data_IF_997610260847
#
_entry.id   IF_997610260847
#
_cell.length_a   1.000
_cell.length_b   1.000
_cell.length_c   1.000
_cell.angle_alpha   90.00
_cell.angle_beta   90.00
_cell.angle_gamma   90.00
#
_symmetry.space_group_name_H-M   'P 1'
#
loop_
_entity.id
_entity.type
_entity.pdbx_description
1 polymer ?
#
# COMPACT_ATOMS: atom_id res chain seq x y z
N UNK A 1 -20.42 -42.71 9.69
CA UNK A 1 -19.45 -42.28 8.84
C UNK A 1 -19.34 -41.16 8.46
N UNK A 2 -18.67 -41.10 7.18
CA UNK A 2 -18.86 -39.88 6.14
C UNK A 2 -18.59 -40.16 5.02
N UNK A 3 -18.94 -40.18 4.03
CA UNK A 3 -19.02 -40.06 2.31
C UNK A 3 -18.95 -38.99 1.94
N UNK A 4 -17.22 -39.06 1.67
CA UNK A 4 -16.49 -37.76 0.35
C UNK A 4 -16.97 -38.15 -1.16
N UNK A 5 -17.69 -37.39 -2.08
CA UNK A 5 -17.74 -37.53 -2.66
C UNK A 5 -17.00 -36.57 -3.82
N UNK A 6 -16.12 -36.95 -5.13
CA UNK A 6 -15.26 -36.28 -5.53
C UNK A 6 -14.82 -36.38 -6.74
N UNK A 7 -14.59 -35.03 -7.68
CA UNK A 7 -14.41 -35.51 -9.31
C UNK A 7 -13.53 -34.93 -9.23
N UNK A 8 -12.39 -35.15 -10.36
CA UNK A 8 -10.91 -34.30 -10.31
C UNK A 8 -10.47 -33.88 -9.22
N UNK A 9 -10.05 -34.74 -7.94
CA UNK A 9 -9.92 -34.22 -7.12
C UNK A 9 -10.56 -32.88 -6.23
N UNK A 10 -11.23 -32.53 -7.01
CA UNK A 10 -12.33 -31.70 -6.01
C UNK A 10 -13.62 -32.23 -5.59
N UNK A 11 -13.63 -31.95 -4.04
CA UNK A 11 -14.78 -32.34 -3.15
C UNK A 11 -16.12 -31.65 -3.92
N UNK A 12 -17.22 -32.55 -4.29
CA UNK A 12 -18.70 -32.42 -4.98
C UNK A 12 -19.38 -32.12 -3.38
N UNK A 13 -19.46 -33.29 -2.18
CA UNK A 13 -20.69 -32.89 -1.73
C UNK A 13 -19.83 -34.00 -0.08
N UNK A 14 -19.94 -33.46 0.82
CA UNK A 14 -19.85 -35.00 1.96
C UNK A 14 -20.67 -35.17 2.56
N UNK A 15 -21.39 -36.24 2.80
CA UNK A 15 -22.74 -36.84 3.40
C UNK A 15 -22.09 -37.92 4.86
N UNK A 16 -22.62 -37.02 5.91
CA UNK A 16 -22.70 -37.61 7.23
C UNK A 16 -23.84 -39.24 7.17
N UNK A 17 -23.57 -40.14 7.46
CA UNK A 17 -24.49 -41.37 7.27
C UNK A 17 -24.76 -42.11 8.28
N UNK A 18 -25.29 -42.95 8.56
CA UNK A 18 -25.15 -44.25 9.85
C UNK A 18 -25.73 -45.38 9.00
N UNK A 19 -26.23 -45.33 7.46
CA UNK A 19 -26.41 -46.37 6.81
C UNK A 19 -25.67 -47.02 6.32
N UNK A 20 -25.72 -48.19 5.83
CA UNK A 20 -24.59 -48.98 4.89
C UNK A 20 -23.82 -47.92 3.39
N UNK A 21 -22.68 -48.22 3.11
CA UNK A 21 -22.56 -47.04 1.90
C UNK A 21 -23.06 -47.50 0.18
N UNK A 22 -23.16 -48.95 0.66
CA UNK A 22 -23.63 -49.43 -0.98
C UNK A 22 -24.96 -48.52 -1.23
N UNK A 23 -25.89 -48.49 0.10
CA UNK A 23 -27.18 -48.53 -0.36
C UNK A 23 -27.24 -46.42 -0.17
N UNK A 24 -26.35 -46.04 0.51
CA UNK A 24 -26.58 -44.65 0.77
C UNK A 24 -25.76 -44.32 -1.13
N UNK A 25 -24.91 -44.57 -1.37
CA UNK A 25 -24.62 -44.46 -3.04
C UNK A 25 -25.28 -45.03 -3.83
N UNK A 26 -26.33 -46.06 -3.96
CA UNK A 26 -27.82 -45.95 -4.64
C UNK A 26 -28.54 -44.94 -4.49
N UNK A 27 -29.00 -44.45 -3.56
CA UNK A 27 -30.02 -43.77 -3.27
C UNK A 27 -29.84 -42.21 -3.77
N UNK A 28 -28.49 -41.75 -4.03
CA UNK A 28 -27.86 -41.06 -4.54
C UNK A 28 -27.75 -40.81 -5.81
N UNK A 29 -27.12 -41.96 -6.76
CA UNK A 29 -26.93 -41.92 -7.70
C UNK A 29 -28.87 -41.83 -8.05
N UNK A 30 -29.79 -42.47 -7.89
CA UNK A 30 -31.25 -42.44 -8.04
C UNK A 30 -31.42 -41.14 -8.01
N UNK A 31 -31.19 -40.78 -7.19
CA UNK A 31 -31.64 -39.13 -7.06
C UNK A 31 -30.98 -37.79 -8.32
N UNK A 32 -30.21 -38.58 -8.59
CA UNK A 32 -28.95 -37.97 -9.62
C UNK A 32 -27.99 -36.85 -8.29
N UNK A 33 -28.10 -37.16 -7.54
CA UNK A 33 -27.05 -36.45 -6.82
C UNK A 33 -25.40 -36.38 -7.04
N UNK A 34 -25.30 -37.59 -7.67
CA UNK A 34 -23.83 -38.25 -7.99
C UNK A 34 -23.80 -39.15 -9.35
N UNK A 35 -23.06 -39.24 -10.06
CA UNK A 35 -22.93 -39.36 -11.46
C UNK A 35 -22.00 -40.77 -11.25
N UNK A 36 -22.14 -41.52 -12.44
CA UNK A 36 -20.90 -42.82 -12.66
C UNK A 36 -19.86 -42.54 -12.48
N UNK A 37 -19.24 -41.33 -13.29
CA UNK A 37 -17.94 -41.03 -12.97
C UNK A 37 -17.51 -40.33 -11.69
N UNK A 38 -18.03 -40.15 -10.75
CA UNK A 38 -18.01 -39.65 -9.55
C UNK A 38 -17.20 -40.32 -8.47
N UNK A 39 -16.00 -39.93 -7.73
CA UNK A 39 -15.50 -40.92 -6.64
C UNK A 39 -15.72 -41.01 -5.35
N UNK A 40 -15.77 -41.61 -4.73
CA UNK A 40 -16.25 -41.66 -3.14
C UNK A 40 -14.96 -42.34 -2.24
N UNK A 41 -14.67 -41.85 -1.26
CA UNK A 41 -14.03 -42.57 -0.34
C UNK A 41 -15.10 -42.03 1.50
N UNK A 42 -14.74 -43.08 2.04
CA UNK A 42 -15.39 -43.58 3.14
C UNK A 42 -14.53 -43.03 4.42
N UNK A 43 -15.02 -42.18 5.35
CA UNK A 43 -14.35 -41.38 6.56
C UNK A 43 -15.01 -42.66 7.69
N UNK A 44 -14.41 -42.79 8.64
CA UNK A 44 -15.21 -43.18 10.07
C UNK A 44 -15.17 -41.41 10.90
N UNK A 45 -14.25 -40.59 10.44
CA UNK A 45 -14.54 -39.66 11.35
C UNK A 45 -13.06 -38.84 10.43
N UNK A 46 -14.01 -37.50 9.85
CA UNK A 46 -13.83 -36.66 9.36
C UNK A 46 -13.09 -35.33 10.29
N UNK A 47 -11.62 -35.00 10.75
CA UNK A 47 -11.16 -33.73 11.31
C UNK A 47 -11.13 -32.64 10.99
N UNK A 48 -11.32 -31.85 11.54
CA UNK A 48 -11.56 -30.14 11.63
C UNK A 48 -12.14 -29.76 10.26
N UNK A 49 -13.44 -29.89 10.55
CA UNK A 49 -14.77 -29.83 9.90
C UNK A 49 -14.87 -28.20 9.77
N UNK A 50 -14.11 -27.40 10.71
CA UNK A 50 -14.30 -25.82 10.63
C UNK A 50 -13.89 -24.87 9.83
N UNK A 51 -13.03 -25.66 8.80
CA UNK A 51 -12.88 -25.02 7.56
C UNK A 51 -13.84 -24.34 6.72
N UNK A 52 -13.92 -23.36 6.59
CA UNK A 52 -15.45 -23.28 5.69
C UNK A 52 -15.07 -23.44 4.36
N UNK A 53 -13.95 -23.70 3.64
CA UNK A 53 -13.66 -23.96 2.42
C UNK A 53 -12.98 -25.17 1.80
N UNK A 54 -13.77 -26.02 2.28
CA UNK A 54 -13.27 -27.57 2.35
C UNK A 54 -13.15 -28.01 0.50
N UNK A 55 -12.51 -28.12 -0.27
CA UNK A 55 -12.26 -28.73 -1.98
C UNK A 55 -11.51 -29.83 -1.42
N UNK A 56 -10.74 -30.10 -0.82
CA UNK A 56 -10.22 -31.25 -0.95
C UNK A 56 -9.84 -31.72 0.84
N UNK A 57 -9.48 -33.60 0.93
CA UNK A 57 -9.34 -33.89 1.94
C UNK A 57 -8.09 -35.18 1.79
N UNK A 58 -7.09 -34.98 2.98
CA UNK A 58 -5.88 -35.88 2.82
C UNK A 58 -6.45 -37.30 3.01
N UNK A 59 -5.22 -38.66 2.43
CA UNK A 59 -5.89 -39.69 2.45
C UNK A 59 -6.40 -40.48 3.93
N UNK A 60 -6.18 -39.13 5.11
CA UNK A 60 -6.37 -39.99 6.28
C UNK A 60 -7.10 -39.26 6.73
N UNK A 61 -7.89 -38.73 5.86
CA UNK A 61 -9.72 -37.68 6.42
C UNK A 61 -9.37 -36.07 6.93
N UNK A 62 -8.19 -35.89 6.98
CA UNK A 62 -7.89 -34.82 7.73
C UNK A 62 -8.53 -33.82 6.54
N UNK A 63 -8.32 -32.48 6.30
CA UNK A 63 -9.20 -31.98 5.94
C UNK A 63 -7.57 -30.69 5.34
N UNK A 64 -7.55 -30.56 4.06
CA UNK A 64 -6.73 -30.21 3.35
C UNK A 64 -6.32 -28.33 3.82
N UNK A 65 -5.73 -27.65 4.38
CA UNK A 65 -5.23 -26.45 4.10
C UNK A 65 -6.14 -25.61 3.46
N UNK A 66 -6.37 -24.30 3.32
CA UNK A 66 -5.95 -23.57 1.66
C UNK A 66 -4.85 -23.25 1.07
N UNK A 67 -4.04 -23.20 2.04
CA UNK A 67 -2.33 -23.01 1.71
C UNK A 67 -2.25 -24.34 0.56
N UNK A 68 -2.07 -25.78 1.25
CA UNK A 68 -2.15 -27.35 0.95
C UNK A 68 -2.85 -27.47 -0.31
N UNK A 69 -3.86 -26.91 -0.20
CA UNK A 69 -5.21 -26.79 -1.49
C UNK A 69 -4.18 -26.06 -2.58
N UNK A 70 -3.79 -24.76 -2.47
CA UNK A 70 -3.03 -24.60 -3.62
C UNK A 70 -2.03 -24.68 -4.19
N UNK A 71 -0.70 -24.98 -2.65
CA UNK A 71 0.38 -26.33 -2.88
C UNK A 71 0.09 -27.07 -4.00
N UNK A 72 -0.75 -27.99 -3.85
CA UNK A 72 -1.55 -29.09 -5.26
C UNK A 72 -2.42 -28.25 -6.21
N UNK A 73 -2.16 -26.89 -6.39
CA UNK A 73 -3.40 -25.96 -7.39
C UNK A 73 -4.67 -27.27 -7.45
N UNK A 74 -5.23 -27.26 -6.41
CA UNK A 74 -6.49 -27.78 -6.44
C UNK A 74 -7.30 -26.12 -6.22
N UNK A 75 -7.19 -25.46 -5.70
CA UNK A 75 -7.55 -24.34 -5.13
C UNK A 75 -6.98 -22.79 -6.30
N UNK A 76 -7.31 -22.08 -6.95
CA UNK A 76 -6.32 -20.67 -7.19
C UNK A 76 -7.33 -19.83 -6.69
N UNK A 77 -5.96 -18.79 -6.33
CA UNK A 77 -6.41 -17.70 -5.78
C UNK A 77 -6.99 -17.02 -7.29
N UNK A 78 -7.56 -16.05 -6.89
CA UNK A 78 -7.96 -14.30 -8.06
C UNK A 78 -6.76 -13.69 -7.26
N UNK A 79 -6.09 -12.82 -8.73
CA UNK A 79 -5.37 -11.90 -8.38
C UNK A 79 -5.18 -10.95 -6.98
N UNK A 80 -6.16 -10.45 -6.66
CA UNK A 80 -6.20 -9.88 -5.81
C UNK A 80 -6.99 -10.41 -4.66
N UNK A 81 -6.72 -11.55 -4.71
CA UNK A 81 -7.03 -12.89 -2.96
C UNK A 81 -6.01 -13.20 -2.63
N UNK A 82 -6.01 -13.02 -1.53
CA UNK A 82 -4.86 -13.58 -0.68
C UNK A 82 -5.20 -14.61 1.02
N UNK A 83 -4.70 -15.55 1.68
CA UNK A 83 -4.98 -16.04 2.56
C UNK A 83 -4.43 -15.09 3.81
N UNK A 84 -6.02 -14.86 4.55
CA UNK A 84 -5.98 -13.57 5.54
C UNK A 84 -6.52 -14.68 6.88
N UNK A 85 -6.20 -15.11 8.42
CA UNK A 85 -6.35 -15.60 9.21
C UNK A 85 -7.37 -16.42 8.64
N UNK A 86 -6.50 -17.89 7.75
CA UNK A 86 -7.11 -18.73 7.41
C UNK A 86 -8.56 -19.00 6.50
N UNK A 87 -8.73 -17.97 5.98
CA UNK A 87 -9.87 -17.89 4.64
C UNK A 87 -9.41 -17.11 3.66
N UNK A 88 -10.06 -17.11 2.55
CA UNK A 88 -9.59 -16.22 1.11
C UNK A 88 -10.31 -14.85 1.67
N UNK A 89 -9.56 -14.14 1.15
CA UNK A 89 -9.71 -12.63 1.79
C UNK A 89 -9.17 -11.75 0.13
N UNK A 90 -10.34 -10.81 -0.18
CA UNK A 90 -10.13 -10.12 -1.25
C UNK A 90 -9.99 -8.79 -1.03
N UNK A 91 -8.88 -8.52 -1.41
CA UNK A 91 -8.24 -7.16 -1.20
C UNK A 91 -9.61 -5.82 -1.59
N UNK A 92 -9.39 -5.05 -0.76
CA UNK A 92 -10.15 -3.47 -0.89
C UNK A 92 -9.35 -2.63 -1.18
N UNK A 93 -9.64 -1.93 -2.57
CA UNK A 93 -8.59 -0.67 -2.66
C UNK A 93 -8.84 0.44 -1.50
N UNK A 94 -10.46 0.36 -0.94
CA UNK A 94 -10.41 1.70 -0.03
C UNK A 94 -9.53 1.17 1.15
N UNK A 95 -8.95 0.15 1.83
CA UNK A 95 -8.32 0.37 2.97
C UNK A 95 -6.65 0.33 2.45
N UNK A 96 -5.94 0.87 3.09
CA UNK A 96 -4.72 1.68 2.65
C UNK A 96 -3.86 0.15 2.17
N UNK A 97 -3.91 -0.57 3.53
CA UNK A 97 -2.66 -1.67 3.62
C UNK A 97 -3.41 -2.28 2.12
N UNK A 98 -4.61 -2.91 1.87
CA UNK A 98 -4.77 -3.77 1.07
C UNK A 98 -4.56 -2.83 -0.51
N UNK A 99 -4.69 -1.55 -0.55
CA UNK A 99 -4.31 -0.52 -1.60
C UNK A 99 -3.10 -0.62 -1.92
N UNK A 100 -2.06 -0.56 -1.13
CA UNK A 100 -0.77 -1.39 -1.01
C UNK A 100 -0.16 -1.93 -1.94
N UNK A 101 -0.73 -3.59 -1.03
CA UNK A 101 -0.79 -4.78 -1.51
C UNK A 101 -1.39 -5.27 -3.40
N UNK A 102 -2.43 -4.32 -3.54
CA UNK A 102 -2.67 -3.91 -4.63
C UNK A 102 -1.62 -3.44 -5.86
N UNK A 103 -0.95 -2.43 -5.69
CA UNK A 103 0.00 -1.31 -5.94
C UNK A 103 1.16 -3.00 -6.28
N UNK A 104 1.61 -3.28 -5.72
CA UNK A 104 2.55 -4.22 -4.99
C UNK A 104 2.36 -5.07 -6.06
N UNK A 105 1.26 -5.74 -6.66
CA UNK A 105 0.66 -7.01 -7.09
C UNK A 105 0.41 -6.19 -8.52
N UNK A 106 1.11 -5.18 -8.89
CA UNK A 106 0.46 -4.64 -10.12
C UNK A 106 -0.76 -4.72 -11.17
N UNK A 107 -1.73 -4.17 -9.87
CA UNK A 107 -3.10 -4.49 -10.04
C UNK A 107 -3.59 -3.28 -9.90
N UNK A 108 -3.35 -2.25 -8.94
CA UNK A 108 -3.50 -0.91 -9.23
C UNK A 108 -2.18 -0.06 -9.34
N UNK A 109 -2.63 0.94 -9.83
CA UNK A 109 -1.71 2.36 -10.16
C UNK A 109 -1.94 3.19 -8.98
N UNK A 110 -0.68 3.34 -8.28
CA UNK A 110 -0.46 4.94 -7.56
C UNK A 110 -0.55 5.84 -8.32
N UNK A 111 -0.79 7.16 -7.22
CA UNK A 111 -0.91 8.22 -8.35
C UNK A 111 1.05 8.84 -8.15
N UNK A 112 1.13 9.16 -9.16
CA UNK A 112 2.42 9.73 -9.69
C UNK A 112 2.95 10.16 -8.72
N UNK A 113 2.53 11.26 -7.93
CA UNK A 113 3.18 12.23 -6.88
C UNK A 113 3.10 11.70 -5.40
N UNK A 114 2.66 10.08 -5.12
CA UNK A 114 2.67 9.89 -4.13
C UNK A 114 3.95 8.30 -4.13
N UNK A 115 4.03 8.26 -2.87
CA UNK A 115 5.10 7.25 -2.76
C UNK A 115 4.77 6.55 -1.40
N UNK A 116 4.82 5.28 -1.03
CA UNK A 116 5.29 4.04 -0.24
C UNK A 116 6.32 4.19 0.45
N UNK A 117 5.98 4.50 1.62
CA UNK A 117 7.39 4.45 2.47
C UNK A 117 6.90 3.18 3.53
N UNK A 118 8.38 2.86 3.80
CA UNK A 118 8.15 1.58 5.59
C UNK A 118 8.41 2.48 6.49
N UNK A 119 7.81 2.52 7.49
CA UNK A 119 8.53 3.22 8.73
C UNK A 119 8.88 2.00 9.61
N UNK A 120 9.80 2.54 10.19
CA UNK A 120 10.78 1.59 11.21
C UNK A 120 10.25 0.08 11.83
N UNK A 121 8.87 -0.13 11.88
CA UNK A 121 8.39 -0.80 12.48
C UNK A 121 7.57 -1.95 11.49
N UNK A 122 8.43 -1.63 9.74
CA UNK A 122 8.01 -2.35 8.92
C UNK A 122 6.72 -2.14 8.05
N UNK A 123 5.87 -1.13 9.05
CA UNK A 123 4.55 -0.73 8.40
C UNK A 123 4.80 0.03 6.85
N UNK A 124 3.59 -0.06 5.74
CA UNK A 124 3.75 0.39 5.06
C UNK A 124 2.63 1.56 4.93
N UNK A 125 3.11 2.61 4.21
CA UNK A 125 2.09 3.59 4.50
C UNK A 125 2.23 4.72 3.10
N UNK A 126 1.36 5.18 2.70
CA UNK A 126 1.21 6.37 1.59
C UNK A 126 1.17 7.37 1.69
N UNK A 127 2.44 7.99 1.31
CA UNK A 127 2.65 9.80 1.51
C UNK A 127 2.89 10.64 0.52
N UNK A 128 2.82 11.66 -0.18
CA UNK A 128 2.92 12.85 -1.00
C UNK A 128 4.86 12.59 -1.08
N UNK A 129 4.63 12.65 -2.23
CA UNK A 129 6.36 12.87 -2.75
C UNK A 129 6.80 14.75 -2.00
N UNK A 130 8.07 15.00 -1.71
CA UNK A 130 8.10 16.48 -1.48
C UNK A 130 8.40 16.80 -3.03
N UNK A 131 8.55 18.15 -3.00
CA UNK A 131 8.97 19.02 -3.99
C UNK A 131 9.83 18.67 -4.43
N UNK A 132 10.84 18.24 -3.87
CA UNK A 132 12.25 18.48 -5.03
C UNK A 132 12.33 16.72 -5.64
N UNK A 133 11.45 15.91 -4.83
CA UNK A 133 11.39 14.41 -5.65
C UNK A 133 10.01 14.90 -7.05
N UNK A 134 9.24 15.77 -6.38
CA UNK A 134 7.88 16.09 -7.27
C UNK A 134 8.87 16.47 -9.11
N UNK A 135 9.81 17.70 -8.50
CA UNK A 135 11.14 18.06 -9.62
C UNK A 135 11.63 17.18 -9.93
N UNK A 136 12.62 16.79 -9.44
CA UNK A 136 13.42 15.68 -10.48
C UNK A 136 13.15 14.53 -10.96
N UNK A 137 11.90 14.32 -10.80
CA UNK A 137 10.73 13.46 -11.86
C UNK A 137 10.18 13.72 -13.08
N UNK A 138 10.33 15.21 -13.07
CA UNK A 138 9.30 16.09 -13.96
C UNK A 138 8.20 15.89 -13.55
N UNK A 139 7.78 16.03 -12.06
CA UNK A 139 5.95 15.99 -12.04
C UNK A 139 5.29 17.42 -11.68
N UNK A 140 6.55 18.31 -11.66
CA UNK A 140 6.25 19.67 -11.25
C UNK A 140 7.08 20.55 -12.38
N UNK A 141 6.54 22.11 -13.03
CA UNK A 141 7.54 22.37 -13.74
C UNK A 141 8.56 23.17 -12.81
N UNK A 142 9.88 23.91 -13.32
CA UNK A 142 10.67 24.86 -12.35
C UNK A 142 9.54 26.01 -11.79
N UNK A 143 9.35 26.59 -12.65
CA UNK A 143 7.99 27.58 -11.87
C UNK A 143 7.81 27.53 -10.44
N UNK A 144 6.49 26.11 -11.02
CA UNK A 144 5.90 25.53 -9.47
C UNK A 144 6.74 25.40 -8.50
N UNK A 145 8.17 24.61 -8.86
CA UNK A 145 9.38 24.43 -8.00
C UNK A 145 9.99 25.20 -7.22
N UNK A 146 9.92 27.02 -8.02
CA UNK A 146 10.61 27.89 -7.82
C UNK A 146 9.85 28.57 -6.54
N UNK A 147 8.34 28.63 -7.28
CA UNK A 147 7.44 29.37 -5.96
C UNK A 147 7.21 28.48 -4.70
N UNK A 148 7.14 27.24 -4.33
CA UNK A 148 7.49 26.88 -3.24
C UNK A 148 9.30 26.94 -2.84
N UNK A 149 9.73 26.89 -3.24
CA UNK A 149 10.90 27.98 -2.58
C UNK A 149 10.99 29.29 -2.11
N UNK A 150 10.27 30.43 -3.20
CA UNK A 150 10.13 31.47 -2.29
C UNK A 150 8.86 31.27 -1.35
N UNK A 151 7.80 30.56 -1.37
CA UNK A 151 7.41 30.62 -0.29
C UNK A 151 7.83 29.77 1.41
N UNK A 152 9.17 29.08 1.47
CA UNK A 152 9.83 28.13 2.21
C UNK A 152 10.74 29.33 2.61
N UNK A 153 11.65 30.21 1.57
CA UNK A 153 12.02 31.62 1.87
C UNK A 153 11.02 32.90 2.85
N UNK A 154 10.04 32.83 2.64
CA UNK A 154 9.40 34.11 3.05
C UNK A 154 8.85 33.25 4.21
N UNK A 155 8.74 32.64 4.30
CA UNK A 155 8.53 32.00 6.07
C UNK A 155 8.74 32.18 7.25
N UNK A 156 10.53 32.34 6.48
CA UNK A 156 11.60 32.28 7.35
C UNK A 156 11.84 33.85 7.68
N UNK A 157 11.45 34.73 6.73
CA UNK A 157 11.33 36.03 6.96
C UNK A 157 10.07 36.86 8.01
N UNK A 158 11.16 37.04 9.41
CA UNK A 158 10.00 37.36 10.95
C UNK A 158 8.64 38.49 10.60
N UNK A 159 9.19 38.91 9.21
CA UNK A 159 7.82 40.21 8.49
C UNK A 159 7.86 39.62 7.03
N UNK A 160 6.62 39.44 6.68
CA UNK A 160 6.47 39.28 5.39
C UNK A 160 6.74 40.34 4.22
N UNK A 161 8.23 40.49 4.22
CA UNK A 161 8.82 41.44 2.88
C UNK A 161 8.78 40.30 1.97
N UNK A 162 7.70 40.89 0.85
CA UNK A 162 8.20 40.16 -0.26
C UNK A 162 9.89 40.73 -0.70
N UNK A 163 10.47 38.78 -1.20
CA UNK A 163 11.96 38.78 -1.22
C UNK A 163 12.58 40.08 -1.74
N UNK A 164 12.02 40.60 -3.01
CA UNK A 164 12.34 42.05 -3.85
C UNK A 164 12.01 43.18 -2.74
N UNK A 165 11.61 43.19 -2.60
CA UNK A 165 11.22 44.19 -1.35
C UNK A 165 12.27 44.87 -0.64
N UNK A 166 12.45 43.30 0.19
CA UNK A 166 13.46 42.70 1.13
C UNK A 166 14.96 43.54 0.06
N UNK A 167 15.30 42.76 -0.55
CA UNK A 167 16.28 43.26 -1.82
C UNK A 167 16.35 45.34 -2.11
N UNK A 168 15.50 45.32 -2.42
CA UNK A 168 15.68 46.81 -2.84
C UNK A 168 15.47 47.82 -1.37
N UNK A 169 14.76 47.37 -0.35
CA UNK A 169 15.34 47.93 1.37
C UNK A 169 17.15 47.59 1.45
N UNK A 170 17.44 46.49 1.36
CA UNK A 170 18.93 46.48 1.49
C UNK A 170 19.47 46.54 0.39
N UNK A 171 19.22 46.81 -0.82
CA UNK A 171 20.12 48.07 -1.66
C UNK A 171 20.05 49.69 -1.05
N UNK A 172 19.19 50.00 -0.73
CA UNK A 172 19.41 51.92 -0.43
C UNK A 172 19.67 51.34 0.60
N UNK A 173 19.88 51.05 1.96
CA UNK A 173 20.70 50.58 3.00
C UNK A 173 22.18 50.55 2.89
N UNK A 174 22.51 49.55 1.91
CA UNK A 174 23.91 49.61 1.59
C UNK A 174 24.36 50.78 1.04
N UNK A 175 23.33 51.60 -0.11
CA UNK A 175 23.96 52.99 -0.48
C UNK A 175 24.25 53.77 0.73
N UNK A 176 23.22 53.74 1.87
CA UNK A 176 23.29 54.85 2.56
C UNK A 176 24.74 54.54 3.83
N UNK A 177 24.99 53.45 3.92
CA UNK A 177 25.77 52.66 4.42
C UNK A 177 27.23 53.42 3.92
N UNK A 178 27.37 53.08 2.54
CA UNK A 178 28.35 53.50 1.87
C UNK A 178 28.76 54.97 1.77
N UNK A 179 27.39 55.68 1.88
CA UNK A 179 27.59 57.49 1.85
C UNK A 179 27.90 57.85 3.95
N UNK A 180 28.02 57.26 4.93
CA UNK A 180 28.29 57.56 6.14
C UNK A 180 27.52 57.40 6.51
N UNK A 181 25.63 57.52 5.73
CA UNK A 181 24.85 58.18 6.42
C UNK A 181 24.19 56.85 7.71
N UNK A 182 24.59 56.09 7.65
CA UNK A 182 24.40 54.97 8.59
C UNK A 182 24.67 54.95 10.26
N UNK A 183 24.42 54.97 11.14
CA UNK A 183 25.63 54.77 12.67
C UNK A 183 26.02 53.18 12.81
N UNK A 184 27.26 52.97 13.21
CA UNK A 184 27.68 51.67 13.38
C UNK A 184 26.93 50.47 13.70
N UNK A 185 26.21 51.02 14.89
CA UNK A 185 24.63 50.10 15.29
C UNK A 185 23.94 49.48 14.06
N UNK A 186 23.37 50.54 13.06
CA UNK A 186 22.54 49.94 12.04
C UNK A 186 23.77 49.70 11.02
N UNK A 187 24.75 49.49 10.67
CA UNK A 187 25.74 49.16 9.80
C UNK A 187 26.30 47.72 10.26
N UNK A 188 25.86 47.29 11.60
CA UNK A 188 26.00 46.14 12.56
C UNK A 188 24.74 45.15 12.20
N UNK A 189 23.97 46.11 12.05
CA UNK A 189 22.74 45.35 12.22
C UNK A 189 22.52 44.77 10.74
N UNK A 190 22.50 45.65 9.85
CA UNK A 190 22.46 45.74 8.40
C UNK A 190 23.74 44.41 7.82
N UNK A 191 24.72 43.79 8.44
CA UNK A 191 25.36 42.99 8.60
C UNK A 191 25.02 41.59 8.73
N UNK A 192 24.50 42.04 9.67
CA UNK A 192 23.81 40.55 10.60
C UNK A 192 22.65 40.21 9.70
N UNK A 193 21.61 40.76 8.76
CA UNK A 193 20.41 40.27 7.95
C UNK A 193 21.04 39.88 6.61
N UNK A 194 22.28 40.19 6.12
CA UNK A 194 22.79 40.02 5.07
C UNK A 194 23.30 38.49 5.06
N UNK A 195 23.90 38.35 6.53
CA UNK A 195 24.06 37.18 6.72
C UNK A 195 23.25 36.11 6.44
N UNK A 196 22.07 36.30 7.96
CA UNK A 196 21.20 35.19 7.77
C UNK A 196 20.30 35.29 6.36
N UNK A 197 20.42 36.12 5.84
CA UNK A 197 19.65 35.92 4.12
C UNK A 197 20.38 35.17 3.05
N UNK A 198 21.58 35.34 3.37
CA UNK A 198 22.11 34.24 2.67
C UNK A 198 22.07 32.52 2.94
N UNK A 199 22.26 32.66 4.47
CA UNK A 199 22.09 31.37 4.79
C UNK A 199 21.19 30.91 4.34
N UNK A 200 19.51 31.58 4.60
CA UNK A 200 18.04 31.00 3.75
C UNK A 200 18.47 30.74 2.74
N UNK A 201 19.17 31.84 1.55
CA UNK A 201 19.70 31.74 -0.02
C UNK A 201 19.84 29.94 -0.34
N UNK A 202 20.84 29.92 0.74
CA UNK A 202 22.08 28.91 0.25
C UNK A 202 20.93 27.39 0.83
N UNK A 203 19.99 27.70 1.75
CA UNK A 203 19.40 26.79 2.61
C UNK A 203 18.19 25.99 1.37
N UNK A 204 17.92 26.75 0.84
CA UNK A 204 16.48 27.14 0.16
C UNK A 204 16.87 27.38 -1.38
N UNK A 205 18.02 26.70 -2.37
CA UNK A 205 18.14 26.96 -3.33
C UNK A 205 17.04 27.59 -4.50
N UNK A 206 17.20 28.30 -5.65
CA UNK A 206 16.33 28.13 -6.72
C UNK A 206 16.74 27.58 -7.73
N UNK A 207 15.98 26.90 -8.46
CA UNK A 207 16.83 26.34 -9.80
C UNK A 207 16.36 26.96 -11.06
N UNK A 208 17.76 27.06 -11.90
CA UNK A 208 17.79 27.86 -13.14
C UNK A 208 16.45 27.17 -14.57
#
# INVERSE_FOLDING_TARGET
MYIVIYKDNKIKNIISSNKDTEQVIKDLKLKNFILDDDKYKVFEKIQNMSVTDIRAIKEDGSVMSLEEQIENKILVLEKAEEIRNGGIYKLNKNIQEDFIRLVELGLEELDDKQKIVTSDDGRKYITQKSYEELFKENLITTEEYNNYIISQRQSQYMYNLDGERAELVESVLNNLASQGLLTEEQKSQLESLQTKRQEIKTEYPKEN
#
